data_IF_537713665438
#
_entry.id   IF_537713665438
#
_cell.length_a   1.000
_cell.length_b   1.000
_cell.length_c   1.000
_cell.angle_alpha   90.00
_cell.angle_beta   90.00
_cell.angle_gamma   90.00
#
_symmetry.space_group_name_H-M   'P 1'
#
loop_
_entity.id
_entity.type
_entity.pdbx_description
1 polymer ?
#
# COMPACT_ATOMS: atom_id res chain seq x y z
N UNK A 1 8.01 33.19 -21.90
CA UNK A 1 8.99 32.20 -22.42
C UNK A 1 8.31 31.37 -23.77
N UNK A 2 8.81 31.44 -24.97
CA UNK A 2 8.42 30.81 -25.65
C UNK A 2 9.06 29.35 -25.39
N UNK A 3 7.80 28.31 -25.48
CA UNK A 3 7.95 26.75 -25.35
C UNK A 3 8.82 26.49 -26.72
N UNK A 4 9.87 25.50 -26.42
CA UNK A 4 10.36 25.15 -27.31
C UNK A 4 9.75 23.73 -28.19
N UNK A 5 8.97 24.13 -29.01
CA UNK A 5 8.14 22.98 -30.19
C UNK A 5 8.46 22.68 -30.52
N UNK A 6 8.10 21.12 -30.70
CA UNK A 6 8.27 19.87 -31.27
C UNK A 6 9.16 20.15 -32.41
N UNK A 7 10.07 19.80 -33.17
CA UNK A 7 10.50 20.35 -34.30
C UNK A 7 9.85 19.04 -35.30
N UNK A 8 8.83 18.78 -36.27
CA UNK A 8 9.37 17.54 -37.14
C UNK A 8 10.19 17.68 -38.63
N UNK A 9 10.51 18.92 -38.84
CA UNK A 9 11.72 18.90 -40.00
C UNK A 9 10.80 18.87 -41.26
N UNK A 10 11.49 19.65 -42.11
CA UNK A 10 10.93 18.98 -43.34
C UNK A 10 11.59 18.45 -44.49
N UNK A 11 11.04 17.79 -45.27
CA UNK A 11 12.12 17.34 -46.83
C UNK A 11 11.95 18.22 -47.46
N UNK A 12 13.36 18.44 -48.77
CA UNK A 12 13.04 18.48 -49.97
C UNK A 12 13.38 18.03 -50.13
N UNK A 13 13.66 17.45 -51.93
CA UNK A 13 14.35 17.00 -52.78
C UNK A 13 15.31 17.91 -53.79
N UNK A 14 16.76 17.48 -53.42
CA UNK A 14 17.68 18.42 -53.95
C UNK A 14 18.32 18.34 -55.54
N UNK A 15 18.45 18.37 -56.34
CA UNK A 15 18.90 17.91 -57.28
C UNK A 15 20.22 18.27 -57.35
N UNK A 16 21.62 17.24 -57.56
CA UNK A 16 22.62 18.00 -57.46
C UNK A 16 23.10 18.34 -59.15
N UNK A 17 24.31 19.20 -59.22
CA UNK A 17 25.00 19.45 -60.33
C UNK A 17 26.02 18.02 -61.41
N UNK A 18 26.16 17.25 -60.28
CA UNK A 18 26.53 15.94 -60.60
C UNK A 18 25.80 14.83 -59.63
N UNK A 19 25.29 13.91 -59.89
CA UNK A 19 25.17 12.59 -59.13
C UNK A 19 23.06 12.65 -59.42
N UNK A 20 22.85 11.70 -58.39
CA UNK A 20 21.63 11.13 -58.67
C UNK A 20 20.72 12.63 -57.79
N UNK A 21 19.42 12.92 -57.91
CA UNK A 21 18.63 13.82 -56.71
C UNK A 21 18.61 12.97 -55.61
N UNK A 22 18.64 13.78 -54.47
CA UNK A 22 18.85 13.24 -53.22
C UNK A 22 17.19 14.13 -52.38
N UNK A 23 17.13 13.07 -51.34
CA UNK A 23 16.66 13.76 -49.84
C UNK A 23 17.40 14.68 -49.53
N UNK A 24 16.68 15.97 -48.63
CA UNK A 24 17.14 16.75 -47.84
C UNK A 24 16.68 17.05 -46.75
N UNK A 25 17.05 16.39 -45.41
CA UNK A 25 16.00 16.59 -44.33
C UNK A 25 16.55 17.54 -43.64
N UNK A 26 15.86 18.76 -43.11
CA UNK A 26 16.09 20.11 -42.72
C UNK A 26 15.13 20.46 -41.60
N UNK A 27 16.16 20.67 -40.31
CA UNK A 27 15.64 21.51 -39.05
C UNK A 27 16.40 22.75 -38.47
N UNK A 28 15.56 23.05 -37.57
CA UNK A 28 16.15 24.58 -36.78
C UNK A 28 17.22 23.39 -35.34
N UNK A 29 18.30 24.30 -35.42
CA UNK A 29 19.10 24.11 -34.27
C UNK A 29 19.57 25.43 -33.67
N UNK A 30 20.42 25.22 -32.92
CA UNK A 30 21.05 26.77 -31.74
C UNK A 30 22.64 26.04 -32.20
N UNK A 31 22.95 27.32 -32.23
CA UNK A 31 24.40 27.37 -32.71
C UNK A 31 25.18 28.09 -31.38
N UNK A 32 26.40 27.57 -31.11
CA UNK A 32 27.06 27.91 -29.69
C UNK A 32 27.09 29.66 -29.04
N UNK A 33 26.04 30.33 -29.76
CA UNK A 33 25.90 31.23 -29.76
C UNK A 33 24.79 31.53 -29.44
N UNK A 34 24.01 30.63 -29.29
CA UNK A 34 22.01 30.66 -28.59
C UNK A 34 21.44 31.52 -30.45
N UNK A 35 22.08 31.38 -31.57
CA UNK A 35 21.41 31.61 -32.49
C UNK A 35 20.86 30.67 -33.40
N UNK A 36 19.57 30.73 -33.64
CA UNK A 36 18.47 29.84 -34.65
C UNK A 36 19.56 29.09 -36.21
N UNK A 37 19.75 28.53 -35.96
CA UNK A 37 20.59 27.94 -37.59
C UNK A 37 19.92 27.03 -38.29
N UNK A 38 19.48 26.72 -39.17
CA UNK A 38 19.05 25.44 -40.25
C UNK A 38 20.35 24.55 -40.65
N UNK A 39 20.29 23.28 -40.21
CA UNK A 39 20.79 22.21 -40.26
C UNK A 39 20.41 21.40 -41.41
N UNK A 40 21.22 20.94 -42.54
CA UNK A 40 20.56 19.94 -43.25
C UNK A 40 21.55 18.42 -43.40
N UNK A 41 20.57 17.26 -43.70
CA UNK A 41 21.48 16.41 -43.84
C UNK A 41 20.91 15.95 -45.19
N UNK A 42 21.20 15.39 -45.86
CA UNK A 42 21.52 14.39 -46.95
C UNK A 42 21.44 13.02 -46.41
N UNK A 43 20.00 12.45 -46.73
CA UNK A 43 19.83 11.09 -46.29
C UNK A 43 19.61 10.24 -47.07
N UNK A 44 19.65 10.14 -48.77
CA UNK A 44 19.93 9.21 -49.58
C UNK A 44 19.11 9.46 -51.01
N UNK A 45 19.35 8.85 -51.82
CA UNK A 45 19.53 9.09 -53.45
C UNK A 45 17.83 9.37 -53.46
N UNK A 46 16.43 9.75 -54.26
CA UNK A 46 15.55 9.38 -54.27
C UNK A 46 15.23 8.33 -55.65
N UNK A 47 16.33 6.85 -55.85
CA UNK A 47 16.41 5.73 -56.24
C UNK A 47 16.02 5.08 -55.00
N UNK A 48 16.78 5.19 -54.09
CA UNK A 48 16.91 4.23 -52.49
C UNK A 48 15.91 4.56 -52.03
N UNK A 49 15.07 5.87 -51.99
CA UNK A 49 13.94 6.05 -51.06
C UNK A 49 12.90 6.50 -51.87
N UNK A 50 12.28 5.78 -52.72
CA UNK A 50 11.32 6.14 -53.69
C UNK A 50 10.16 7.15 -53.59
N UNK A 51 9.93 7.02 -52.09
CA UNK A 51 8.20 7.67 -51.39
C UNK A 51 9.29 8.93 -50.30
N UNK A 52 8.30 10.00 -49.73
CA UNK A 52 9.15 10.69 -49.05
C UNK A 52 8.95 9.82 -48.00
N UNK A 53 8.06 8.86 -47.36
CA UNK A 53 7.45 8.15 -46.23
C UNK A 53 8.68 7.59 -46.24
N UNK A 54 9.24 6.90 -47.01
CA UNK A 54 10.54 5.96 -47.07
C UNK A 54 11.48 6.78 -46.55
N UNK A 55 11.62 8.28 -46.70
CA UNK A 55 12.71 9.11 -46.10
C UNK A 55 12.58 9.37 -45.16
N UNK A 56 11.04 9.49 -44.29
CA UNK A 56 11.10 9.68 -42.84
C UNK A 56 11.40 8.65 -42.29
N UNK A 57 10.95 7.33 -42.28
CA UNK A 57 11.65 6.58 -41.54
C UNK A 57 13.08 6.12 -41.67
N UNK A 58 13.86 6.81 -42.74
CA UNK A 58 15.20 6.15 -42.52
C UNK A 58 15.54 7.87 -41.85
N UNK A 59 15.34 8.32 -41.55
CA UNK A 59 15.30 9.40 -40.65
C UNK A 59 14.80 9.39 -38.88
N UNK A 60 13.88 8.61 -38.92
CA UNK A 60 13.42 8.50 -37.49
C UNK A 60 14.03 8.39 -36.35
N UNK A 61 15.36 7.86 -36.36
CA UNK A 61 16.54 8.06 -34.92
C UNK A 61 17.07 9.52 -35.18
N UNK A 62 17.67 10.01 -36.31
CA UNK A 62 18.04 11.09 -36.03
C UNK A 62 16.68 12.28 -35.58
N UNK A 63 15.88 12.20 -35.97
CA UNK A 63 14.50 13.17 -35.71
C UNK A 63 14.11 12.53 -33.86
N UNK A 64 14.75 11.91 -33.41
CA UNK A 64 14.68 11.52 -31.87
C UNK A 64 15.61 11.91 -31.28
N UNK A 65 17.29 12.16 -31.83
CA UNK A 65 18.24 12.84 -31.79
C UNK A 65 17.83 14.64 -31.82
N UNK A 66 17.58 14.69 -32.90
CA UNK A 66 17.27 16.87 -33.14
C UNK A 66 16.70 16.77 -32.37
N UNK A 67 14.68 16.10 -31.95
CA UNK A 67 14.05 16.73 -30.62
C UNK A 67 14.47 16.40 -29.05
N UNK A 68 15.76 15.54 -28.90
CA UNK A 68 16.37 15.50 -27.92
C UNK A 68 17.26 16.21 -27.22
N UNK A 69 18.07 17.21 -27.81
CA UNK A 69 19.32 18.27 -27.75
C UNK A 69 18.26 19.45 -27.48
N UNK A 70 16.97 19.96 -28.00
CA UNK A 70 16.17 20.99 -27.82
C UNK A 70 16.54 20.90 -26.10
N UNK A 71 17.26 21.93 -26.14
CA UNK A 71 17.49 22.08 -24.87
C UNK A 71 16.67 21.76 -23.50
N UNK A 72 17.31 20.43 -22.90
CA UNK A 72 16.25 20.09 -21.38
C UNK A 72 15.82 21.41 -20.75
N UNK A 73 14.53 21.70 -20.62
CA UNK A 73 14.32 22.35 -19.44
C UNK A 73 14.94 22.42 -18.30
N UNK A 74 15.98 23.71 -17.57
CA UNK A 74 16.65 23.58 -16.76
C UNK A 74 15.93 22.81 -15.16
N UNK A 75 17.11 21.84 -14.80
CA UNK A 75 16.83 20.96 -14.29
C UNK A 75 15.52 19.48 -14.38
N UNK A 76 15.83 19.27 -15.77
CA UNK A 76 15.26 17.94 -15.91
C UNK A 76 16.23 16.76 -15.56
N UNK A 77 15.80 15.57 -14.73
CA UNK A 77 16.90 14.64 -14.15
C UNK A 77 17.00 14.21 -15.38
N UNK A 78 18.79 13.55 -15.60
CA UNK A 78 19.38 13.52 -16.41
C UNK A 78 19.70 11.73 -15.97
N UNK A 79 19.60 10.70 -14.91
CA UNK A 79 19.19 9.87 -14.53
C UNK A 79 18.01 9.96 -13.49
N UNK A 80 18.24 8.36 -13.33
CA UNK A 80 16.41 7.91 -12.34
C UNK A 80 16.92 8.39 -10.89
N UNK A 81 18.23 8.29 -10.40
CA UNK A 81 18.46 8.91 -9.11
C UNK A 81 18.88 10.20 -9.00
N UNK A 82 19.29 11.28 -10.05
CA UNK A 82 18.28 12.54 -9.90
C UNK A 82 17.00 12.91 -9.82
N UNK A 83 16.47 11.92 -10.25
CA UNK A 83 14.49 11.91 -10.84
C UNK A 83 14.24 11.39 -8.74
N UNK A 84 15.20 10.42 -8.77
CA UNK A 84 14.59 10.09 -7.15
C UNK A 84 14.66 11.07 -6.08
N UNK A 85 16.02 12.00 -6.64
CA UNK A 85 16.51 12.94 -5.59
C UNK A 85 15.29 13.89 -5.41
N UNK A 86 15.31 14.71 -6.32
CA UNK A 86 13.73 15.40 -6.71
C UNK A 86 12.37 14.59 -6.22
N UNK A 87 12.18 13.75 -6.52
CA UNK A 87 10.75 12.98 -5.44
C UNK A 87 11.18 13.00 -4.35
N UNK A 88 12.43 13.04 -3.63
CA UNK A 88 12.69 12.89 -1.98
C UNK A 88 12.45 14.14 -1.41
N UNK A 89 12.93 15.26 -2.50
CA UNK A 89 12.98 16.21 -2.00
C UNK A 89 11.34 16.72 -1.70
N UNK A 90 10.57 16.56 -2.26
CA UNK A 90 9.18 17.20 -2.89
C UNK A 90 8.41 16.55 -2.35
N UNK A 91 8.57 15.36 -2.48
CA UNK A 91 7.42 14.18 -1.92
C UNK A 91 7.29 13.47 -0.38
N UNK A 92 8.65 13.41 -0.03
CA UNK A 92 8.94 12.42 1.11
C UNK A 92 9.67 13.25 1.83
N UNK A 93 9.60 14.97 1.44
CA UNK A 93 9.94 15.41 3.30
C UNK A 93 9.36 15.43 4.07
N UNK A 94 9.97 14.82 5.49
CA UNK A 94 9.19 14.35 6.53
C UNK A 94 9.03 15.87 7.58
N UNK A 95 9.50 16.52 7.50
CA UNK A 95 8.97 18.20 7.86
C UNK A 95 7.63 18.93 7.01
N UNK A 96 7.43 18.67 5.98
CA UNK A 96 6.19 18.94 5.18
C UNK A 96 5.24 18.03 5.23
N UNK A 97 3.89 18.74 6.31
CA UNK A 97 2.75 17.69 6.30
C UNK A 97 2.23 17.75 4.70
N UNK A 98 1.62 16.35 4.61
CA UNK A 98 1.32 16.13 3.38
C UNK A 98 -0.12 15.56 3.79
N UNK A 99 -1.04 15.66 3.05
CA UNK A 99 -2.76 14.87 2.95
C UNK A 99 -2.44 13.69 2.39
N UNK A 100 -1.89 13.72 1.15
CA UNK A 100 -1.31 12.25 0.21
C UNK A 100 -0.62 11.15 1.01
N UNK A 101 0.58 11.25 1.60
CA UNK A 101 1.57 10.37 1.82
C UNK A 101 2.23 10.73 3.45
N UNK A 102 0.91 10.20 4.41
CA UNK A 102 1.44 9.94 5.97
C UNK A 102 3.21 9.85 6.66
N UNK A 103 3.79 10.14 7.37
CA UNK A 103 5.15 10.18 8.17
C UNK A 103 5.72 8.54 7.42
N UNK A 104 4.90 7.67 8.07
CA UNK A 104 5.57 6.44 7.57
C UNK A 104 5.19 5.62 6.25
N UNK A 105 4.50 5.95 5.50
CA UNK A 105 4.17 6.06 4.33
C UNK A 105 5.94 6.66 3.45
N UNK A 106 6.01 8.10 3.62
CA UNK A 106 6.97 8.59 3.21
C UNK A 106 8.40 7.69 3.99
N UNK A 107 8.91 7.55 4.76
CA UNK A 107 9.58 6.27 5.85
C UNK A 107 9.76 5.22 5.08
N UNK A 108 8.59 4.52 4.90
CA UNK A 108 8.93 3.41 3.89
C UNK A 108 9.09 3.57 2.32
N UNK A 109 8.90 4.62 1.89
CA UNK A 109 9.54 4.58 0.55
C UNK A 109 10.85 5.17 0.70
N UNK A 110 11.03 5.75 1.01
CA UNK A 110 12.74 5.99 1.51
C UNK A 110 13.62 4.85 1.68
N UNK A 111 13.04 4.31 2.34
CA UNK A 111 13.85 2.91 2.70
C UNK A 111 14.02 1.83 1.53
N UNK A 112 13.04 1.78 1.25
CA UNK A 112 13.37 1.42 -0.13
C UNK A 112 14.07 1.68 -1.35
N UNK A 113 13.65 2.86 -1.84
CA UNK A 113 14.73 4.02 -2.57
C UNK A 113 15.98 3.52 -2.19
N UNK A 114 16.15 3.74 -1.05
CA UNK A 114 17.90 3.68 -0.54
C UNK A 114 18.36 2.56 -1.36
N UNK A 115 17.65 1.79 -0.17
CA UNK A 115 18.21 0.37 -0.02
C UNK A 115 18.46 -0.75 -1.60
N UNK A 116 17.37 -0.43 -2.22
CA UNK A 116 17.27 -1.50 -3.13
C UNK A 116 16.99 -0.84 -4.69
N UNK A 117 16.22 0.38 -4.83
CA UNK A 117 16.17 0.58 -6.46
C UNK A 117 17.02 1.64 -6.58
N UNK A 118 17.62 2.85 -5.80
CA UNK A 118 18.71 3.55 -6.43
C UNK A 118 19.99 2.75 -6.71
N UNK A 119 20.24 1.56 -5.67
CA UNK A 119 21.59 0.77 -6.36
C UNK A 119 21.16 0.16 -7.11
N UNK A 120 20.15 -0.23 -7.83
CA UNK A 120 20.01 -0.78 -9.04
C UNK A 120 19.84 0.02 -10.32
N UNK A 121 18.96 0.88 -10.28
CA UNK A 121 18.40 1.73 -10.98
C UNK A 121 18.75 2.93 -11.51
N UNK A 122 19.45 3.71 -10.32
CA UNK A 122 19.91 5.06 -10.16
C UNK A 122 20.61 5.69 -11.37
N UNK A 123 21.82 5.08 -12.16
CA UNK A 123 22.88 4.83 -12.78
C UNK A 123 21.90 5.08 -14.63
N UNK A 124 20.87 4.77 -14.54
CA UNK A 124 20.46 4.57 -15.62
C UNK A 124 19.55 5.90 -16.05
N UNK A 125 19.29 6.65 -17.21
CA UNK A 125 18.38 7.07 -18.19
C UNK A 125 17.08 6.89 -17.68
N UNK A 126 16.60 7.58 -17.89
CA UNK A 126 14.77 7.47 -17.57
C UNK A 126 13.81 6.49 -18.82
N UNK A 127 14.63 6.67 -19.90
CA UNK A 127 13.84 5.86 -20.84
C UNK A 127 14.80 4.66 -21.65
N UNK A 128 15.87 4.08 -20.61
CA UNK A 128 16.54 2.80 -20.69
C UNK A 128 16.11 1.82 -19.57
N UNK A 129 15.34 2.31 -18.83
CA UNK A 129 14.30 1.62 -17.51
C UNK A 129 13.32 0.66 -18.76
N UNK A 130 13.63 -0.21 -18.69
CA UNK A 130 12.63 -0.91 -19.12
C UNK A 130 11.59 -1.89 -18.55
N UNK A 131 10.28 -2.21 -19.08
CA UNK A 131 9.46 -3.10 -17.94
C UNK A 131 9.92 -4.67 -17.77
N UNK A 132 10.62 -4.98 -19.17
CA UNK A 132 10.76 -6.47 -18.52
C UNK A 132 12.38 -6.88 -17.57
N UNK A 133 13.23 -5.63 -17.88
CA UNK A 133 13.66 -5.47 -16.85
C UNK A 133 13.83 -5.43 -15.61
N UNK A 134 12.77 -4.68 -14.79
CA UNK A 134 12.35 -4.87 -13.82
C UNK A 134 11.70 -5.82 -13.64
N UNK A 135 11.03 -6.50 -14.20
CA UNK A 135 10.25 -7.69 -13.98
C UNK A 135 10.96 -8.98 -13.47
N UNK A 136 12.54 -8.91 -14.08
CA UNK A 136 13.71 -9.89 -14.29
C UNK A 136 14.17 -9.39 -13.01
N UNK A 137 14.65 -8.41 -12.82
CA UNK A 137 15.02 -8.09 -11.30
C UNK A 137 14.12 -8.02 -9.89
N UNK A 138 12.94 -7.91 -10.22
CA UNK A 138 12.03 -8.04 -8.65
C UNK A 138 11.78 -9.57 -9.10
N UNK A 139 11.89 -10.45 -10.05
CA UNK A 139 11.70 -11.40 -9.65
C UNK A 139 13.13 -12.31 -9.02
N UNK A 140 14.63 -11.57 -9.68
CA UNK A 140 15.74 -12.31 -8.71
C UNK A 140 15.96 -11.75 -7.44
N UNK A 141 15.25 -11.37 -6.71
CA UNK A 141 14.90 -10.90 -5.02
C UNK A 141 14.17 -11.67 -4.09
N UNK A 142 15.12 -12.58 -4.27
CA UNK A 142 14.50 -14.06 -3.33
C UNK A 142 13.81 -13.46 -1.74
N UNK A 143 14.72 -12.70 -1.31
CA UNK A 143 14.57 -12.33 0.32
C UNK A 143 12.99 -11.56 0.29
N UNK A 144 12.16 -11.48 -0.33
CA UNK A 144 10.99 -10.98 -0.94
C UNK A 144 9.73 -11.32 -1.10
N UNK A 145 8.48 -11.11 0.06
CA UNK A 145 7.78 -11.16 -0.53
C UNK A 145 7.08 -11.12 -1.66
N UNK A 146 6.02 -11.17 -2.20
CA UNK A 146 5.17 -10.66 -3.59
C UNK A 146 4.46 -9.59 -3.28
N UNK A 147 4.31 -9.17 -2.31
CA UNK A 147 3.39 -7.88 -1.67
C UNK A 147 4.41 -6.89 -1.83
N UNK A 148 5.88 -7.29 -1.37
CA UNK A 148 6.68 -6.28 -1.09
C UNK A 148 7.45 -6.08 -2.36
N UNK A 149 7.70 -7.03 -3.22
CA UNK A 149 8.46 -6.92 -4.59
C UNK A 149 6.79 -5.80 -5.36
N UNK A 150 5.74 -6.03 -5.22
CA UNK A 150 4.62 -5.36 -6.09
C UNK A 150 4.81 -3.64 -5.31
N UNK A 151 4.89 -3.71 -3.66
CA UNK A 151 5.33 -2.48 -3.55
C UNK A 151 6.47 -1.43 -3.91
N UNK A 152 7.71 -2.25 -4.10
CA UNK A 152 8.73 -1.51 -4.78
C UNK A 152 8.37 -1.11 -6.42
N UNK A 153 7.69 -2.44 -6.85
CA UNK A 153 7.17 -1.42 -8.12
C UNK A 153 6.32 -0.24 -8.47
N UNK A 154 5.42 -0.22 -7.32
CA UNK A 154 4.24 0.75 -7.15
C UNK A 154 5.28 2.30 -6.63
N UNK A 155 6.27 1.93 -6.00
CA UNK A 155 7.35 3.34 -5.38
C UNK A 155 7.87 3.64 -7.00
N UNK A 156 8.49 2.66 -7.43
CA UNK A 156 9.16 3.21 -8.95
C UNK A 156 8.07 3.90 -9.91
N UNK A 157 6.32 3.36 -10.02
CA UNK A 157 5.84 4.04 -11.01
C UNK A 157 5.15 5.71 -10.38
N UNK A 158 5.06 5.73 -9.25
CA UNK A 158 5.21 6.66 -8.36
C UNK A 158 5.77 7.84 -8.75
N UNK A 159 7.43 7.65 -8.73
CA UNK A 159 8.32 8.34 -9.01
C UNK A 159 8.40 8.80 -10.79
N UNK A 160 8.10 7.07 -11.43
CA UNK A 160 8.19 8.09 -12.56
C UNK A 160 6.41 8.66 -12.96
N UNK A 161 5.63 8.60 -12.29
CA UNK A 161 4.28 9.86 -12.22
C UNK A 161 4.76 10.95 -11.76
N UNK A 162 5.93 11.10 -11.04
CA UNK A 162 6.10 12.76 -10.73
C UNK A 162 6.86 13.44 -11.53
N UNK A 163 7.77 12.55 -12.83
CA UNK A 163 8.41 13.00 -13.82
C UNK A 163 7.05 12.93 -14.29
N UNK A 164 5.98 12.80 -14.57
CA UNK A 164 5.39 12.90 -16.06
C UNK A 164 4.13 14.11 -15.36
N UNK A 165 4.18 14.31 -14.12
CA UNK A 165 3.17 15.78 -13.77
C UNK A 165 4.50 17.20 -13.30
N UNK A 166 5.79 16.59 -13.27
CA UNK A 166 6.63 17.77 -13.91
C UNK A 166 7.04 18.35 -15.16
N UNK A 167 6.00 17.39 -16.31
CA UNK A 167 6.17 17.34 -17.63
C UNK A 167 7.45 16.93 -18.15
N UNK A 168 8.75 16.51 -17.92
CA UNK A 168 9.67 15.42 -17.80
C UNK A 168 9.73 14.39 -18.71
N UNK A 169 8.26 13.54 -18.61
CA UNK A 169 8.04 12.90 -19.66
C UNK A 169 6.82 13.20 -19.76
N UNK A 170 6.73 12.44 -20.97
CA UNK A 170 5.13 12.75 -21.47
C UNK A 170 4.07 11.53 -21.07
N UNK A 171 2.60 11.76 -20.98
CA UNK A 171 1.79 10.63 -20.34
C UNK A 171 1.78 9.35 -21.24
N UNK A 172 2.08 8.11 -20.78
CA UNK A 172 2.46 6.94 -21.23
C UNK A 172 3.27 6.21 -21.20
N UNK A 173 4.53 7.23 -20.81
CA UNK A 173 5.95 7.29 -20.73
C UNK A 173 6.64 6.46 -19.25
N UNK A 174 5.53 6.08 -18.64
CA UNK A 174 5.77 5.19 -17.38
C UNK A 174 6.36 3.45 -17.98
N UNK A 175 7.36 3.24 -17.75
CA UNK A 175 7.79 1.84 -18.12
C UNK A 175 7.18 0.81 -16.80
N UNK A 176 6.86 1.19 -15.92
CA UNK A 176 6.96 0.33 -14.55
C UNK A 176 4.86 -0.15 -14.97
N UNK A 177 4.29 0.71 -15.43
CA UNK A 177 2.80 0.08 -15.53
C UNK A 177 2.63 -1.04 -16.27
N UNK A 178 3.59 -1.58 -17.54
CA UNK A 178 3.62 -2.56 -18.25
C UNK A 178 4.53 -3.97 -17.52
N UNK A 179 4.97 -3.50 -15.98
CA UNK A 179 5.59 -4.56 -15.03
C UNK A 179 4.96 -5.54 -14.55
N UNK A 180 5.10 -6.73 -15.36
CA UNK A 180 4.03 -7.77 -14.33
C UNK A 180 4.74 -7.96 -12.51
N UNK A 181 3.80 -7.94 -11.49
CA UNK A 181 4.27 -8.25 -10.36
C UNK A 181 3.12 -8.87 -9.97
N UNK A 182 3.07 -9.70 -9.27
CA UNK A 182 1.74 -10.77 -8.47
C UNK A 182 2.08 -9.89 -7.13
N UNK A 183 0.95 -9.73 -6.43
CA UNK A 183 0.88 -8.88 -5.14
C UNK A 183 0.23 -10.04 -4.25
N UNK A 184 0.51 -11.27 -5.02
CA UNK A 184 -0.52 -12.79 -4.37
C UNK A 184 0.22 -12.96 -3.25
N UNK A 185 -0.53 -13.10 -1.61
CA UNK A 185 0.13 -12.73 -0.67
C UNK A 185 0.46 -14.70 -0.47
N UNK A 186 1.24 -15.59 -0.14
CA UNK A 186 1.76 -16.58 -0.18
C UNK A 186 1.44 -17.33 1.38
N UNK A 187 1.75 -16.58 2.32
CA UNK A 187 0.82 -16.88 3.52
C UNK A 187 -0.08 -15.62 4.16
N UNK A 188 -1.00 -16.74 4.75
CA UNK A 188 -2.26 -16.33 5.40
C UNK A 188 -2.15 -16.11 6.53
N UNK A 189 -2.22 -15.01 7.72
CA UNK A 189 -1.88 -14.81 8.65
C UNK A 189 -3.36 -15.69 9.10
N UNK A 190 -3.15 -16.45 10.66
CA UNK A 190 -3.85 -17.78 10.57
C UNK A 190 -4.70 -17.17 12.43
N UNK A 191 -5.55 -17.13 12.42
CA UNK A 191 -6.43 -16.85 13.64
C UNK A 191 -6.18 -17.63 14.60
N UNK A 192 -5.91 -16.76 16.40
CA UNK A 192 -5.75 -17.97 17.12
C UNK A 192 -6.85 -18.38 17.41
N UNK A 193 -6.93 -19.63 17.85
CA UNK A 193 -8.67 -20.21 18.33
C UNK A 193 -8.48 -20.34 20.08
N UNK A 194 -9.46 -20.57 20.16
CA UNK A 194 -9.97 -19.72 21.73
C UNK A 194 -9.14 -20.25 22.91
N UNK A 195 -9.04 -21.54 22.45
CA UNK A 195 -8.02 -22.18 23.28
C UNK A 195 -6.43 -21.37 23.92
N UNK A 196 -5.68 -21.47 22.46
CA UNK A 196 -4.42 -20.95 21.93
C UNK A 196 -4.65 -19.40 22.86
N UNK A 197 -5.84 -18.38 22.48
CA UNK A 197 -5.98 -16.99 23.05
C UNK A 197 -6.02 -17.07 24.03
N UNK A 198 -6.62 -18.31 25.48
CA UNK A 198 -6.42 -18.11 26.88
C UNK A 198 -5.28 -18.57 27.18
N UNK A 199 -4.71 -19.47 26.60
CA UNK A 199 -2.96 -20.41 27.11
C UNK A 199 -2.63 -18.76 26.98
N UNK A 200 -2.38 -18.28 25.68
CA UNK A 200 -1.73 -17.15 25.68
C UNK A 200 -1.21 -15.81 26.30
N UNK A 201 -2.86 -16.03 27.04
CA UNK A 201 -3.08 -14.58 28.14
C UNK A 201 -2.56 -15.09 29.21
N UNK A 202 -2.72 -16.12 29.62
CA UNK A 202 -1.91 -16.69 30.82
C UNK A 202 -0.71 -16.53 31.11
N UNK A 203 0.19 -16.70 29.95
CA UNK A 203 2.04 -15.99 29.68
C UNK A 203 2.34 -14.52 29.73
N UNK A 204 1.33 -13.76 29.67
CA UNK A 204 1.34 -12.38 29.41
C UNK A 204 1.54 -11.94 30.91
N UNK A 205 2.14 -10.63 31.53
CA UNK A 205 1.96 -9.88 32.08
C UNK A 205 0.80 -8.84 32.23
N UNK A 206 0.55 -8.55 33.08
CA UNK A 206 -1.20 -7.85 33.67
C UNK A 206 -1.27 -7.08 32.27
N UNK A 207 -0.24 -5.40 31.73
CA UNK A 207 -0.24 -4.97 31.10
C UNK A 207 -0.59 -5.18 29.22
N UNK A 208 0.51 -6.02 29.37
CA UNK A 208 0.42 -6.65 27.85
C UNK A 208 -0.91 -7.97 27.38
N UNK A 209 -1.73 -8.38 28.67
CA UNK A 209 -2.45 -9.43 28.42
C UNK A 209 -3.98 -8.29 28.28
N UNK A 210 -4.28 -7.07 28.86
CA UNK A 210 -4.88 -6.53 28.78
C UNK A 210 -5.13 -5.39 27.43
N UNK A 211 -3.60 -5.46 26.62
CA UNK A 211 -3.53 -4.89 25.48
C UNK A 211 -4.26 -6.02 24.69
N UNK A 212 -3.87 -7.53 24.71
CA UNK A 212 -4.20 -8.41 24.14
C UNK A 212 -5.76 -8.21 24.09
N UNK A 213 -6.34 -8.89 24.84
CA UNK A 213 -7.60 -8.47 25.63
C UNK A 213 -8.47 -7.34 24.54
N UNK A 214 -8.28 -6.29 24.96
CA UNK A 214 -8.62 -5.01 24.30
C UNK A 214 -8.90 -5.37 22.78
N UNK A 215 -7.78 -5.75 22.39
CA UNK A 215 -7.05 -5.93 20.66
C UNK A 215 -7.83 -7.08 20.10
N UNK A 216 -8.50 -8.26 20.71
CA UNK A 216 -9.29 -9.04 20.52
C UNK A 216 -10.57 -9.00 20.89
N UNK A 217 -11.06 -7.98 21.53
CA UNK A 217 -12.54 -8.03 21.52
C UNK A 217 -13.02 -6.76 21.25
N UNK A 218 -12.06 -5.88 20.78
CA UNK A 218 -12.76 -4.66 19.90
C UNK A 218 -12.40 -4.62 18.97
N UNK A 219 -11.52 -5.57 18.10
CA UNK A 219 -10.47 -5.27 16.87
C UNK A 219 -9.82 -4.23 16.30
N UNK A 220 -9.71 -3.38 17.71
CA UNK A 220 -8.11 -2.51 17.40
C UNK A 220 -7.20 -3.04 16.59
N UNK A 221 -6.59 -1.81 16.18
CA UNK A 221 -5.26 -1.66 15.26
C UNK A 221 -4.49 -1.75 16.77
N UNK A 222 -3.26 -2.27 16.37
CA UNK A 222 -2.18 -2.14 18.15
C UNK A 222 -2.10 -0.53 18.40
N UNK A 223 -1.71 0.17 17.04
CA UNK A 223 -1.46 1.85 16.88
C UNK A 223 -2.70 2.58 17.59
N UNK A 224 -4.14 2.20 17.51
CA UNK A 224 -5.12 2.48 18.23
C UNK A 224 -5.48 2.22 19.59
N UNK A 225 -5.02 1.14 19.99
CA UNK A 225 -5.17 0.52 21.25
C UNK A 225 -3.88 1.58 22.07
N UNK A 226 -2.59 1.04 21.28
CA UNK A 226 -1.83 2.12 22.21
C UNK A 226 -2.14 3.76 22.15
N UNK A 227 -3.02 4.44 21.08
CA UNK A 227 -3.24 5.36 21.35
C UNK A 227 -4.72 5.88 22.09
N UNK A 228 -5.11 4.81 22.60
CA UNK A 228 -6.10 5.37 23.49
C UNK A 228 -5.62 5.97 25.32
N UNK A 229 -6.39 7.26 25.64
CA UNK A 229 -6.35 7.57 27.00
C UNK A 229 -7.70 7.46 27.71
N UNK A 230 -7.47 7.71 29.04
CA UNK A 230 -8.46 7.51 30.31
C UNK A 230 -10.00 7.81 29.58
N UNK A 231 -9.63 9.43 29.24
CA UNK A 231 -10.71 10.03 28.76
C UNK A 231 -11.57 9.83 27.61
N UNK A 232 -10.82 9.03 26.78
CA UNK A 232 -11.26 8.11 25.58
C UNK A 232 -12.92 7.26 25.41
N UNK A 233 -12.79 6.89 27.14
CA UNK A 233 -13.48 5.44 27.93
C UNK A 233 -14.81 6.31 28.33
N UNK A 234 -16.11 6.08 27.36
CA UNK A 234 -17.05 6.00 28.16
C UNK A 234 -17.66 5.03 29.34
N UNK A 235 -17.66 5.28 30.14
CA UNK A 235 -17.74 4.05 31.39
C UNK A 235 -19.53 3.78 30.71
N UNK A 236 -20.19 5.09 31.60
CA UNK A 236 -21.71 4.61 30.78
C UNK A 236 -22.51 3.79 29.43
N UNK A 237 -22.28 4.69 28.71
CA UNK A 237 -22.44 3.77 27.56
C UNK A 237 -21.83 2.73 27.12
N UNK A 238 -20.67 1.92 27.79
CA UNK A 238 -19.71 1.14 27.32
C UNK A 238 -19.03 1.11 26.21
N UNK A 239 -18.46 2.44 25.76
CA UNK A 239 -18.36 3.16 24.58
C UNK A 239 -16.91 3.78 24.81
N UNK A 240 -15.64 3.18 23.33
CA UNK A 240 -14.08 3.86 23.08
C UNK A 240 -14.07 5.03 22.16
N UNK A 241 -13.90 6.23 22.49
CA UNK A 241 -13.43 6.84 20.77
C UNK A 241 -12.34 7.03 20.58
N UNK A 242 -11.90 6.25 19.47
CA UNK A 242 -10.58 6.16 18.66
C UNK A 242 -10.27 7.63 18.01
N UNK A 243 -9.94 8.45 18.42
CA UNK A 243 -9.51 9.74 18.26
C UNK A 243 -7.76 9.77 17.49
N UNK A 244 -6.90 8.69 17.92
CA UNK A 244 -5.75 9.02 17.62
C UNK A 244 -5.11 7.06 17.09
N UNK A 245 -3.71 7.69 16.76
CA UNK A 245 -2.92 5.81 16.80
C UNK A 245 -1.43 6.40 17.37
N UNK A 246 -0.38 5.62 18.01
CA UNK A 246 0.48 5.98 18.07
C UNK A 246 1.50 4.82 17.10
N UNK A 247 2.53 5.24 16.20
CA UNK A 247 3.63 4.50 15.86
C UNK A 247 5.00 5.07 15.81
N UNK A 248 5.39 4.17 16.70
CA UNK A 248 7.49 4.68 17.09
C UNK A 248 7.26 5.52 17.52
N UNK A 249 6.20 5.95 18.29
CA UNK A 249 6.27 7.04 19.28
C UNK A 249 6.35 8.31 19.10
N UNK A 250 5.06 8.27 17.65
CA UNK A 250 4.27 9.87 17.07
C UNK A 250 3.13 9.49 17.38
N UNK A 251 2.60 10.56 17.61
CA UNK A 251 0.90 10.66 17.73
C UNK A 251 0.42 11.10 16.47
N UNK A 252 -0.07 10.21 15.98
CA UNK A 252 -0.86 10.62 14.70
C UNK A 252 -2.40 10.56 14.47
N UNK A 253 -3.13 11.61 13.66
CA UNK A 253 -4.44 11.35 13.47
C UNK A 253 -4.70 9.63 12.82
N UNK A 254 -5.82 9.42 13.26
CA UNK A 254 -6.67 8.20 12.61
C UNK A 254 -6.23 8.40 10.90
N UNK A 255 -6.33 6.96 10.33
CA UNK A 255 -5.79 6.58 9.09
C UNK A 255 -7.48 7.29 8.17
N UNK A 256 -8.62 6.51 8.44
CA UNK A 256 -9.20 7.02 7.91
C UNK A 256 -10.83 7.86 8.51
N UNK A 257 -11.60 8.45 8.18
CA UNK A 257 -12.38 8.81 9.25
C UNK A 257 -13.72 7.96 9.53
N UNK A 258 -14.12 6.62 8.95
CA UNK A 258 -14.12 5.41 9.73
C UNK A 258 -13.92 4.75 10.87
N UNK A 259 -12.40 5.26 11.03
CA UNK A 259 -11.85 5.00 12.07
C UNK A 259 -12.19 5.85 13.49
N UNK A 260 -12.70 6.85 13.19
CA UNK A 260 -13.11 7.73 14.49
C UNK A 260 -14.00 7.33 14.98
N UNK A 261 -15.10 6.65 14.67
CA UNK A 261 -16.65 5.64 15.04
C UNK A 261 -16.47 5.14 16.30
N UNK A 262 -17.04 5.70 17.26
CA UNK A 262 -17.05 4.92 18.82
C UNK A 262 -17.18 3.05 18.58
N UNK A 263 -16.31 3.04 19.46
CA UNK A 263 -16.04 1.00 19.48
C UNK A 263 -16.60 0.58 21.12
N UNK A 264 -17.98 -0.07 20.81
CA UNK A 264 -18.60 -0.63 22.04
C UNK A 264 -17.31 -1.38 22.48
N UNK A 265 -17.69 -1.68 24.01
CA UNK A 265 -16.68 -2.54 24.82
C UNK A 265 -18.07 -3.51 25.36
N UNK A 266 -17.50 -4.67 25.41
CA UNK A 266 -18.16 -5.67 26.61
C UNK A 266 -17.78 -5.30 27.91
N UNK A 267 -18.59 -5.72 29.44
CA UNK A 267 -18.49 -5.43 30.84
C UNK A 267 -17.09 -5.88 30.86
N UNK A 268 -16.87 -7.23 30.93
CA UNK A 268 -15.66 -7.84 30.91
C UNK A 268 -14.81 -7.16 30.51
N UNK A 269 -14.41 -6.13 29.54
CA UNK A 269 -13.53 -5.74 28.96
C UNK A 269 -13.52 -4.23 29.54
N UNK A 270 -14.48 -3.73 29.71
CA UNK A 270 -14.69 -2.59 30.96
C UNK A 270 -13.82 -2.61 32.28
N UNK A 271 -14.41 -3.88 32.97
CA UNK A 271 -14.06 -4.02 34.44
C UNK A 271 -12.48 -4.46 34.47
N UNK A 272 -12.01 -4.88 33.19
CA UNK A 272 -10.24 -5.34 33.14
C UNK A 272 -9.80 -3.73 33.14
N UNK A 273 -10.17 -3.40 31.96
CA UNK A 273 -9.97 -1.80 32.04
C UNK A 273 -9.65 -0.82 33.22
N UNK A 274 -11.15 -0.87 34.30
CA UNK A 274 -10.89 -0.48 35.49
C UNK A 274 -10.19 -1.13 36.73
N UNK A 275 -10.13 -2.47 36.44
CA UNK A 275 -8.86 -3.17 37.56
C UNK A 275 -7.46 -2.17 37.23
N UNK A 276 -7.14 -2.45 36.13
CA UNK A 276 -6.04 -1.74 35.45
C UNK A 276 -5.75 -0.05 36.09
N UNK A 277 -7.17 0.60 35.84
CA UNK A 277 -6.97 2.14 36.08
C UNK A 277 -6.71 1.96 37.55
N UNK A 278 -7.26 1.08 38.19
CA UNK A 278 -6.86 1.55 40.07
C UNK A 278 -5.04 0.58 40.28
N UNK A 279 -4.61 -0.35 39.52
CA UNK A 279 -3.12 -0.49 39.75
C UNK A 279 -1.80 0.48 38.89
N UNK A 280 -2.53 0.96 37.85
CA UNK A 280 -1.17 2.18 36.85
C UNK A 280 -1.41 3.12 37.90
N UNK A 281 0.09 3.67 37.59
CA UNK A 281 0.56 5.30 38.70
C UNK A 281 -0.14 6.10 37.01
N UNK A 282 -0.46 5.94 36.17
CA UNK A 282 -1.24 6.55 35.17
C UNK A 282 -2.50 6.74 34.75
N UNK A 283 -3.34 7.34 35.62
CA UNK A 283 -4.97 6.83 36.06
C UNK A 283 -5.15 8.42 35.54
N UNK A 284 -4.97 9.44 35.23
CA UNK A 284 -5.20 10.43 34.90
C UNK A 284 -6.00 10.81 33.57
N UNK A 285 -7.16 11.75 33.36
CA UNK A 285 -7.94 11.72 32.01
C UNK A 285 -7.09 11.62 30.74
N UNK A 286 -6.11 12.24 31.06
CA UNK A 286 -5.22 12.62 29.86
C UNK A 286 -3.95 11.83 29.74
N UNK A 287 -3.98 11.16 30.98
CA UNK A 287 -2.98 9.89 30.58
C UNK A 287 -2.76 9.01 30.02
N UNK A 288 -1.92 8.12 28.63
CA UNK A 288 -2.16 6.98 28.33
C UNK A 288 -3.10 5.63 28.94
N UNK A 289 -3.82 4.96 28.81
CA UNK A 289 -4.25 3.87 29.27
C UNK A 289 -2.84 2.65 29.76
N UNK A 290 -2.02 2.80 28.37
CA UNK A 290 -1.00 2.16 28.62
C UNK A 290 0.17 2.36 28.55
N UNK A 291 0.63 3.41 29.20
CA UNK A 291 1.78 4.47 29.27
C UNK A 291 2.49 3.47 29.99
N UNK A 292 3.92 4.14 29.27
CA UNK A 292 5.20 3.41 29.06
C UNK A 292 6.05 3.62 30.04
N UNK A 293 6.19 3.13 31.30
CA UNK A 293 7.21 3.65 32.87
C UNK A 293 8.72 4.14 32.08
N UNK A 294 9.18 3.22 31.00
CA UNK A 294 10.48 4.12 30.44
C UNK A 294 10.73 4.91 30.50
N UNK A 295 9.02 6.14 29.83
CA UNK A 295 9.45 7.22 29.64
C UNK A 295 8.64 8.45 30.65
N UNK A 296 8.19 7.90 31.82
CA UNK A 296 7.52 8.44 32.88
C UNK A 296 5.92 8.54 32.36
N UNK A 297 5.50 7.42 31.54
CA UNK A 297 4.18 7.72 30.78
C UNK A 297 3.92 8.89 30.03
N UNK A 298 5.05 9.89 29.45
CA UNK A 298 5.24 10.44 28.83
C UNK A 298 4.01 9.94 27.14
N UNK A 299 4.83 8.82 27.15
CA UNK A 299 4.45 7.92 25.46
C UNK A 299 3.33 6.48 26.01
N UNK A 300 2.71 5.58 25.21
CA UNK A 300 2.59 4.43 25.03
C UNK A 300 4.24 3.79 25.30
N UNK A 301 4.56 2.21 25.22
CA UNK A 301 5.53 1.93 24.22
C UNK A 301 5.55 1.52 23.01
N UNK A 302 6.80 1.05 22.87
CA UNK A 302 7.01 0.51 21.08
C UNK A 302 6.51 -0.73 20.83
N UNK A 303 5.42 -0.86 19.65
CA UNK A 303 4.76 -1.73 18.92
C UNK A 303 6.27 -3.25 19.18
N UNK A 304 7.19 -2.71 18.64
CA UNK A 304 8.12 -4.00 18.29
C UNK A 304 8.74 -3.86 19.96
N UNK A 305 8.71 -3.47 20.25
CA UNK A 305 9.33 -4.08 22.04
C UNK A 305 8.49 -4.87 22.71
N UNK A 306 7.13 -4.13 22.82
CA UNK A 306 5.66 -5.23 23.18
C UNK A 306 5.90 -6.63 22.03
N UNK A 307 5.87 -7.00 21.18
CA UNK A 307 6.20 -7.69 20.36
C UNK A 307 7.04 -8.84 20.32
N UNK A 308 8.57 -8.20 20.41
CA UNK A 308 9.87 -9.09 20.52
C UNK A 308 10.35 -9.81 22.22
N UNK A 309 9.69 -8.46 23.28
CA UNK A 309 10.02 -8.79 24.78
C UNK A 309 9.17 -9.54 25.14
N UNK A 310 7.40 -9.73 24.94
CA UNK A 310 6.77 -10.09 25.46
C UNK A 310 6.10 -11.19 24.99
N UNK A 311 5.25 -10.80 23.50
CA UNK A 311 4.13 -11.48 22.33
C UNK A 311 4.51 -12.75 22.15
N UNK A 312 5.87 -12.38 21.74
CA UNK A 312 6.76 -13.74 20.92
C UNK A 312 7.06 -14.97 22.08
N UNK A 313 7.82 -14.02 23.01
CA UNK A 313 8.23 -15.16 23.99
C UNK A 313 6.89 -16.24 24.60
N UNK A 314 5.94 -15.32 24.73
CA UNK A 314 4.62 -16.01 25.57
C UNK A 314 3.51 -16.80 24.70
N UNK A 315 3.93 -16.59 23.23
CA UNK A 315 3.28 -17.43 22.07
C UNK A 315 3.98 -18.93 22.40
N UNK A 316 5.56 -18.87 22.30
CA UNK A 316 6.35 -19.83 22.39
C UNK A 316 5.95 -20.84 23.87
N UNK A 317 5.88 -19.85 25.17
CA UNK A 317 5.65 -20.65 25.99
C UNK A 317 4.33 -21.21 26.25
N UNK A 318 3.61 -20.85 25.68
CA UNK A 318 1.89 -21.34 25.09
C UNK A 318 1.65 -22.12 24.29
N UNK A 319 3.11 -22.82 23.89
CA UNK A 319 2.98 -23.94 22.99
C UNK A 319 2.29 -23.57 21.54
N UNK A 320 2.15 -22.12 21.39
CA UNK A 320 1.63 -21.67 19.88
C UNK A 320 2.91 -21.93 18.86
N UNK A 321 2.49 -22.47 17.35
CA UNK A 321 3.45 -22.98 16.91
C UNK A 321 3.24 -21.94 15.33
N UNK A 322 2.33 -21.19 15.68
CA UNK A 322 1.93 -20.59 14.27
C UNK A 322 2.95 -19.08 14.48
N UNK A 323 3.03 -18.35 14.19
CA UNK A 323 3.62 -16.99 14.47
C UNK A 323 2.61 -16.14 14.74
N UNK A 324 2.21 -15.53 15.89
CA UNK A 324 1.83 -14.29 16.28
C UNK A 324 1.87 -13.16 16.55
N UNK A 325 1.62 -12.16 16.11
CA UNK A 325 1.72 -10.73 16.64
C UNK A 325 0.15 -10.21 16.35
N UNK A 326 0.29 -8.68 17.12
CA UNK A 326 -1.12 -7.85 17.23
C UNK A 326 -2.06 -8.05 16.23
N UNK A 327 -1.57 -8.37 14.84
CA UNK A 327 -2.52 -8.10 14.06
C UNK A 327 -3.49 -9.60 13.70
N UNK A 328 -2.65 -10.74 14.69
CA UNK A 328 -3.53 -11.94 15.07
C UNK A 328 -4.41 -11.90 15.68
N UNK A 329 -4.82 -10.76 16.92
CA UNK A 329 -6.28 -10.58 17.97
C UNK A 329 -7.24 -10.21 16.74
N UNK A 330 -7.04 -9.48 16.05
CA UNK A 330 -7.84 -8.61 15.06
C UNK A 330 -8.20 -9.58 14.18
N UNK A 331 -7.40 -10.74 13.48
CA UNK A 331 -8.20 -11.56 12.45
C UNK A 331 -8.84 -12.76 13.32
N UNK A 332 -8.64 -12.99 15.06
CA UNK A 332 -9.29 -13.91 15.49
C UNK A 332 -10.48 -13.06 15.56
N UNK A 333 -10.62 -11.65 16.08
CA UNK A 333 -11.94 -11.00 16.23
C UNK A 333 -13.24 -11.51 15.29
N UNK A 334 -12.54 -11.00 14.03
CA UNK A 334 -13.11 -10.97 12.70
C UNK A 334 -13.26 -12.20 12.40
N UNK A 335 -12.89 -13.30 12.54
CA UNK A 335 -13.09 -14.97 12.33
C UNK A 335 -14.30 -15.57 13.01
N UNK A 336 -13.82 -15.10 13.85
CA UNK A 336 -15.56 -15.47 15.29
C UNK A 336 -16.30 -14.65 15.24
N UNK A 337 -16.45 -13.44 14.81
CA UNK A 337 -17.64 -12.62 14.06
C UNK A 337 -18.39 -13.33 13.07
N UNK A 338 -17.51 -13.96 12.36
CA UNK A 338 -17.95 -14.54 10.98
C UNK A 338 -18.33 -15.91 11.55
N UNK A 339 -17.96 -16.80 12.39
CA UNK A 339 -18.22 -18.18 12.98
C UNK A 339 -19.54 -17.96 13.68
N UNK A 340 -19.99 -16.67 14.20
CA UNK A 340 -21.07 -16.68 15.00
C UNK A 340 -22.08 -16.26 14.04
N UNK A 341 -21.89 -15.93 12.33
CA UNK A 341 -23.02 -15.87 11.61
C UNK A 341 -23.13 -14.31 11.28
N UNK A 342 -22.43 -13.09 12.15
CA UNK A 342 -22.78 -11.65 12.51
C UNK A 342 -22.69 -11.80 10.38
N UNK A 343 -23.83 -10.77 10.64
CA UNK A 343 -24.05 -9.89 8.94
C UNK A 343 -22.39 -8.95 8.65
N UNK A 344 -22.04 -9.32 7.28
CA UNK A 344 -20.76 -8.43 6.70
C UNK A 344 -20.91 -7.29 7.33
N UNK A 345 -22.56 -6.45 6.92
CA UNK A 345 -22.13 -4.71 7.07
C UNK A 345 -21.87 -4.68 8.54
N UNK A 346 -22.49 -5.48 9.50
CA UNK A 346 -22.09 -5.31 11.11
C UNK A 346 -20.16 -5.53 11.09
N UNK A 347 -20.04 -6.81 10.69
CA UNK A 347 -18.35 -7.18 10.96
C UNK A 347 -17.50 -5.70 10.32
N UNK A 348 -17.99 -4.83 8.80
CA UNK A 348 -17.27 -4.55 8.44
C UNK A 348 -17.10 -3.14 9.26
N UNK A 349 -18.15 -2.71 10.29
CA UNK A 349 -18.74 -1.44 10.95
C UNK A 349 -17.62 -1.92 12.27
N UNK A 350 -18.12 -2.99 12.71
CA UNK A 350 -17.45 -3.30 13.95
C UNK A 350 -15.78 -3.34 14.06
N UNK A 351 -14.95 -3.91 12.32
CA UNK A 351 -13.86 -4.04 12.36
C UNK A 351 -13.25 -2.38 11.70
N UNK A 352 -14.32 -1.27 11.52
CA UNK A 352 -14.07 -0.11 10.95
C UNK A 352 -13.03 -0.25 9.64
N UNK A 353 -13.49 -0.79 8.47
CA UNK A 353 -13.09 -1.14 7.26
C UNK A 353 -13.37 -0.08 6.18
N UNK A 354 -12.52 1.17 6.03
CA UNK A 354 -12.93 1.23 4.82
C UNK A 354 -13.54 1.01 3.85
N UNK A 355 -13.20 -0.16 3.10
CA UNK A 355 -13.60 -0.79 1.98
C UNK A 355 -14.05 -2.17 2.17
N UNK A 356 -15.20 -2.68 2.12
CA UNK A 356 -15.84 -3.49 2.38
C UNK A 356 -14.44 -4.94 1.48
N UNK A 357 -14.38 -4.91 0.31
CA UNK A 357 -13.64 -5.97 0.09
C UNK A 357 -12.28 -6.38 1.21
N UNK A 358 -11.90 -5.40 2.03
CA UNK A 358 -10.83 -6.22 3.16
C UNK A 358 -11.99 -6.71 3.83
N UNK A 359 -12.72 -6.67 4.04
CA UNK A 359 -14.01 -7.94 4.94
C UNK A 359 -14.58 -8.52 4.49
N UNK A 360 -14.88 -8.41 3.10
CA UNK A 360 -15.06 -9.87 2.24
C UNK A 360 -13.88 -11.02 2.29
N UNK A 361 -12.69 -10.23 2.25
CA UNK A 361 -11.46 -11.33 2.22
C UNK A 361 -11.14 -11.95 3.68
N UNK A 362 -11.90 -11.83 4.29
CA UNK A 362 -12.14 -13.14 5.51
C UNK A 362 -13.18 -13.80 5.10
N UNK A 363 -14.46 -13.63 4.60
CA UNK A 363 -15.86 -14.51 3.85
C UNK A 363 -15.16 -15.07 2.90
N UNK A 364 -14.56 -14.88 1.82
CA UNK A 364 -13.84 -15.43 0.79
C UNK A 364 -13.70 -17.20 1.06
N UNK A 365 -13.18 -17.51 2.29
CA UNK A 365 -12.98 -18.97 2.75
C UNK A 365 -14.59 -19.77 3.04
N UNK A 366 -15.81 -19.20 3.07
CA UNK A 366 -16.92 -19.71 3.24
C UNK A 366 -16.80 -21.50 3.11
N UNK A 367 -16.77 -22.47 4.45
CA UNK A 367 -16.54 -23.75 4.16
C UNK A 367 -17.26 -24.30 3.11
N UNK A 368 -17.25 -25.55 2.41
CA UNK A 368 -18.17 -25.81 1.90
C UNK A 368 -19.78 -26.60 2.85
N UNK A 369 -19.28 -26.90 4.25
CA UNK A 369 -20.46 -27.59 4.57
C UNK A 369 -21.44 -26.08 5.05
N UNK A 370 -21.27 -25.06 5.23
CA UNK A 370 -22.15 -23.50 5.19
C UNK A 370 -22.36 -23.48 4.13
N UNK A 371 -21.62 -23.57 2.75
CA UNK A 371 -22.77 -23.40 1.62
C UNK A 371 -23.82 -24.62 1.11
N UNK A 372 -23.19 -25.65 2.03
CA UNK A 372 -24.62 -26.52 1.52
C UNK A 372 -25.72 -26.18 2.55
N UNK A 373 -25.85 -25.84 3.84
CA UNK A 373 -26.29 -25.31 4.72
C UNK A 373 -27.45 -24.48 4.69
N UNK A 374 -26.96 -23.20 3.77
CA UNK A 374 -27.17 -22.17 3.20
C UNK A 374 -28.12 -22.11 1.64
N UNK A 375 -27.88 -23.25 1.07
CA UNK A 375 -28.54 -23.83 -0.13
C UNK A 375 -29.50 -24.46 0.74
N UNK A 376 -29.15 -25.64 1.36
CA UNK A 376 -30.05 -26.60 1.90
C UNK A 376 -31.75 -25.63 2.36
N UNK A 377 -31.18 -24.72 3.39
CA UNK A 377 -32.47 -23.66 3.70
C UNK A 377 -32.67 -22.82 2.49
N UNK A 378 -32.66 -22.30 1.25
CA UNK A 378 -33.30 -21.96 0.18
C UNK A 378 -34.45 -22.95 -0.29
N UNK A 379 -33.45 -24.20 -0.50
CA UNK A 379 -34.82 -25.46 -1.30
C UNK A 379 -35.49 -25.58 -0.22
N UNK A 380 -35.33 -25.84 1.03
CA UNK A 380 -36.66 -25.99 1.65
C UNK A 380 -37.77 -24.84 1.74
N UNK A 381 -37.38 -23.72 2.15
CA UNK A 381 -38.17 -23.07 1.64
C UNK A 381 -38.81 -22.71 0.30
N UNK A 382 -37.94 -23.08 -1.21
CA UNK A 382 -38.81 -22.94 -1.94
C UNK A 382 -39.87 -24.13 -2.08
N UNK A 383 -39.57 -25.36 -1.44
CA UNK A 383 -39.55 -26.47 -1.86
C UNK A 383 -40.85 -26.96 -0.57
N UNK A 384 -40.75 -26.18 0.24
CA UNK A 384 -42.27 -26.14 1.56
C UNK A 384 -41.77 -27.12 2.12
N UNK A 385 -40.55 -27.66 2.58
CA UNK A 385 -39.95 -29.27 3.01
C UNK A 385 -40.13 -28.96 4.96
N UNK A 386 -39.65 -27.84 5.35
CA UNK A 386 -40.68 -26.83 6.75
C UNK A 386 -42.09 -27.44 7.31
N UNK A 387 -42.82 -27.93 6.26
CA UNK A 387 -43.95 -28.03 6.88
C UNK A 387 -44.13 -29.39 6.73
N UNK A 388 -43.65 -30.54 6.13
CA UNK A 388 -43.56 -32.16 6.16
C UNK A 388 -42.87 -32.24 7.67
N UNK A 389 -42.17 -31.50 7.98
CA UNK A 389 -41.29 -32.45 9.17
C UNK A 389 -42.55 -32.02 10.11
N UNK A 390 -43.13 -31.60 10.29
CA UNK A 390 -44.28 -30.99 11.46
C UNK A 390 -45.38 -32.24 11.52
N UNK A 391 -45.82 -32.28 9.86
CA UNK A 391 -46.83 -33.05 9.57
C UNK A 391 -46.74 -34.56 10.09
N UNK A 392 -45.07 -34.80 9.86
CA UNK A 392 -44.82 -36.49 10.33
C UNK A 392 -45.10 -36.41 11.84
N UNK A 393 -44.27 -35.64 12.35
CA UNK A 393 -44.32 -35.58 14.26
C UNK A 393 -45.45 -35.80 14.69
N UNK A 394 -46.65 -35.00 14.08
CA UNK A 394 -47.87 -34.97 14.30
C UNK A 394 -48.27 -36.42 14.47
N UNK A 395 -48.00 -36.93 13.43
CA UNK A 395 -48.49 -38.25 13.21
C UNK A 395 -48.11 -39.47 13.45
N UNK A 396 -46.82 -39.56 14.21
CA UNK A 396 -46.05 -40.21 14.78
C UNK A 396 -46.29 -40.66 16.68
N UNK A 397 -47.26 -39.10 16.93
CA UNK A 397 -47.56 -39.10 18.03
C UNK A 397 -48.95 -39.16 18.35
N UNK A 398 -49.71 -39.57 17.41
CA UNK A 398 -51.71 -40.25 17.22
C UNK A 398 -51.63 -41.10 17.39
#
# INVERSE_FOLDING_TARGET
MNRPRYQHGFFSRHRRKKGPEVWVYRWRDIDANGKPKMRALVVGSVKQYSTETAAWKAVSTLRLDVNYHTSRPEGVPGTFEQLVAHYRMIELDLEKESERKVRQTKQTYDVYLKARIVPRWGGYRLGEIKAVAVERWLGSIDDLSNGTKAKIKGIMSEVYQHAIRYGWLNDGENPIFAVRQSAKRTRVTEPLEAAEFRALMLELPQKMRLIGIVAATTGLRISEVLGLKWMDIDWKTLQMEVTRSVVDGIVGKCKTETSRRPVPIDEFTADELLSWKKETCYAKPDDWVFASEKVQGKMPPWTDTLLDRFLQPAAKRAGITKWVGFHSFRHTYSTLLKANGEDVKVVQELMRHANISTTMNVYTKALTPAKREAQSRVVDVLMDRSRKVVENAAEDAA
#
